data_IF_944020466763
#
_entry.id   IF_944020466763
#
_cell.length_a   1.000
_cell.length_b   1.000
_cell.length_c   1.000
_cell.angle_alpha   90.00
_cell.angle_beta   90.00
_cell.angle_gamma   90.00
#
_symmetry.space_group_name_H-M   'P 1'
#
loop_
_entity.id
_entity.type
_entity.pdbx_description
1 polymer ?
#
# COMPACT_ATOMS: atom_id res chain seq x y z
N UNK A 1 6.62 23.03 3.35
CA UNK A 1 6.06 22.50 1.91
C UNK A 1 5.27 21.23 1.87
N UNK A 2 3.81 21.78 2.05
CA UNK A 2 2.91 20.96 1.69
C UNK A 2 3.60 19.78 0.13
N UNK A 3 4.01 18.62 0.46
CA UNK A 3 3.58 17.78 -1.09
C UNK A 3 2.41 17.64 -1.33
N UNK A 4 2.11 18.15 -2.86
CA UNK A 4 1.11 18.68 -3.59
C UNK A 4 -0.19 17.87 -3.26
N UNK A 5 -1.03 17.96 -3.54
CA UNK A 5 -2.33 17.19 -3.13
C UNK A 5 -2.14 16.38 -4.37
N UNK A 6 -2.02 14.94 -4.08
CA UNK A 6 -2.06 13.72 -5.44
C UNK A 6 -3.45 13.56 -5.04
N UNK A 7 -4.33 13.54 -6.23
CA UNK A 7 -5.89 12.92 -6.34
C UNK A 7 -5.66 11.64 -7.06
N UNK A 8 -6.34 10.70 -6.49
CA UNK A 8 -7.01 9.35 -7.19
C UNK A 8 -6.30 9.59 -8.85
N UNK A 9 -7.30 10.24 -9.62
CA UNK A 9 -7.35 10.63 -11.21
C UNK A 9 -5.58 10.74 -11.23
N UNK A 10 -4.89 11.87 -10.69
CA UNK A 10 -3.22 11.91 -11.28
C UNK A 10 -2.70 10.54 -10.90
N UNK A 11 -3.21 9.63 -9.71
CA UNK A 11 -2.46 8.71 -9.18
C UNK A 11 -2.53 7.61 -10.90
N UNK A 12 -3.74 7.55 -11.17
CA UNK A 12 -4.04 6.48 -11.88
C UNK A 12 -3.39 6.43 -13.63
N UNK A 13 -3.27 8.39 -13.86
CA UNK A 13 -2.92 8.61 -15.09
C UNK A 13 -1.47 8.49 -14.71
N UNK A 14 -0.25 8.65 -13.60
CA UNK A 14 0.52 8.39 -13.28
C UNK A 14 1.31 6.61 -13.62
N UNK A 15 0.38 5.95 -12.83
CA UNK A 15 0.34 4.72 -12.89
C UNK A 15 -0.22 4.49 -14.26
N UNK A 16 -0.43 4.66 -15.30
CA UNK A 16 -0.74 4.38 -16.79
C UNK A 16 0.60 4.39 -17.62
N UNK A 17 0.51 5.87 -17.17
CA UNK A 17 2.36 6.71 -17.86
C UNK A 17 3.01 5.63 -17.34
N UNK A 18 3.47 4.97 -16.13
CA UNK A 18 4.51 4.56 -15.64
C UNK A 18 4.57 3.09 -16.59
N UNK A 19 3.77 2.38 -16.20
CA UNK A 19 3.18 0.96 -17.01
C UNK A 19 3.72 1.06 -18.58
N UNK A 20 3.02 2.22 -19.02
CA UNK A 20 3.26 1.81 -20.41
C UNK A 20 4.35 2.38 -20.89
N UNK A 21 5.57 3.13 -19.88
CA UNK A 21 6.76 2.72 -20.52
C UNK A 21 7.63 1.97 -19.93
N UNK A 22 6.90 0.88 -19.35
CA UNK A 22 7.74 -0.51 -19.12
C UNK A 22 7.92 -0.76 -17.80
N UNK A 23 7.45 0.18 -16.67
CA UNK A 23 7.35 0.11 -15.34
C UNK A 23 6.69 -1.15 -14.79
N UNK A 24 7.34 -1.82 -13.86
CA UNK A 24 6.08 -3.17 -13.13
C UNK A 24 6.74 -3.06 -11.85
N UNK A 25 7.32 -2.08 -11.15
CA UNK A 25 7.27 -2.41 -9.75
C UNK A 25 7.19 -0.94 -8.92
N UNK A 26 6.09 -1.20 -7.74
CA UNK A 26 5.67 -0.14 -6.96
C UNK A 26 5.74 -0.57 -5.84
N UNK A 27 6.24 0.73 -5.38
CA UNK A 27 6.95 0.68 -3.63
C UNK A 27 5.77 1.38 -2.71
N UNK A 28 4.91 0.73 -1.88
CA UNK A 28 4.27 1.53 -0.87
C UNK A 28 4.14 1.05 0.26
N UNK A 29 3.72 1.53 1.25
CA UNK A 29 3.93 1.34 2.86
C UNK A 29 1.85 1.04 3.53
N UNK A 30 1.83 0.11 4.73
CA UNK A 30 0.44 0.36 5.04
C UNK A 30 -0.02 1.67 5.94
N UNK A 31 0.84 2.51 5.91
CA UNK A 31 0.36 4.19 6.51
C UNK A 31 0.78 5.08 5.40
N UNK A 32 1.19 5.23 4.15
CA UNK A 32 1.55 6.30 3.13
C UNK A 32 -0.11 6.89 2.72
N UNK A 33 -0.56 8.09 3.03
CA UNK A 33 -1.19 9.20 3.19
C UNK A 33 -2.60 8.08 3.41
N UNK A 34 -2.13 7.93 4.68
CA UNK A 34 -3.11 7.53 5.91
C UNK A 34 -3.90 5.96 5.52
N UNK A 35 -3.33 5.18 5.00
CA UNK A 35 -3.58 4.32 3.89
C UNK A 35 -4.41 4.01 2.70
N UNK A 36 -4.71 5.32 1.89
CA UNK A 36 -5.26 5.79 0.81
C UNK A 36 -4.33 5.37 -0.74
N UNK A 37 -2.89 5.24 -0.37
CA UNK A 37 -2.21 4.92 -1.38
C UNK A 37 -1.93 3.21 -1.73
N UNK A 38 -2.40 2.16 -0.51
CA UNK A 38 -2.73 0.94 -1.11
C UNK A 38 -3.81 0.55 -1.93
N UNK A 39 -5.00 1.22 -1.05
CA UNK A 39 -6.53 1.48 -1.81
C UNK A 39 -6.13 1.75 -3.52
N UNK A 40 -5.75 2.77 -3.65
CA UNK A 40 -5.86 3.09 -5.13
C UNK A 40 -4.54 2.62 -6.05
N UNK A 41 -3.78 1.92 -5.54
CA UNK A 41 -3.00 0.73 -6.09
C UNK A 41 -3.47 -0.29 -6.63
N UNK A 42 -4.44 -0.44 -5.43
CA UNK A 42 -5.36 -2.07 -5.40
C UNK A 42 -6.43 -1.85 -6.92
N UNK A 43 -7.19 -0.36 -6.82
CA UNK A 43 -8.66 -0.01 -7.27
C UNK A 43 -7.56 -0.32 -9.04
N UNK A 44 -6.91 0.85 -9.31
CA UNK A 44 -6.38 0.42 -10.35
C UNK A 44 -5.75 -1.03 -10.89
N UNK A 45 -4.73 -1.21 -10.44
CA UNK A 45 -4.43 -3.11 -10.37
C UNK A 45 -5.74 -3.69 -11.00
N UNK A 46 -6.84 -3.63 -10.12
CA UNK A 46 -8.00 -4.43 -10.18
C UNK A 46 -8.86 -3.65 -11.53
N UNK A 47 -8.73 -2.53 -11.54
CA UNK A 47 -9.90 -1.94 -12.74
C UNK A 47 -8.79 -2.25 -14.68
N UNK A 48 -7.69 -2.43 -14.19
CA UNK A 48 -6.90 -2.45 -15.09
C UNK A 48 -6.35 -3.88 -15.71
N UNK A 49 -6.85 -4.80 -14.50
CA UNK A 49 -6.57 -6.43 -14.54
C UNK A 49 -4.94 -6.58 -14.87
N UNK A 50 -3.95 -5.96 -14.10
CA UNK A 50 -2.44 -5.86 -14.44
C UNK A 50 -2.32 -6.41 -13.16
N UNK A 51 -2.51 -6.89 -11.80
CA UNK A 51 -2.22 -7.47 -11.02
C UNK A 51 -0.73 -8.00 -10.78
N UNK A 52 -0.84 -9.04 -12.19
CA UNK A 52 -0.43 -10.24 -12.18
C UNK A 52 1.38 -9.62 -12.82
N UNK A 53 1.15 -9.15 -13.85
CA UNK A 53 2.42 -8.32 -14.51
C UNK A 53 3.36 -6.93 -13.57
N UNK A 54 2.63 -6.86 -11.91
CA UNK A 54 3.07 -6.01 -11.30
C UNK A 54 3.83 -6.61 -10.39
N UNK A 55 4.51 -5.98 -9.93
CA UNK A 55 5.66 -6.32 -8.25
C UNK A 55 5.48 -5.62 -7.26
N UNK A 56 4.60 -5.75 -6.46
CA UNK A 56 4.31 -5.00 -5.55
C UNK A 56 4.82 -5.35 -3.54
N UNK A 57 5.99 -4.00 -3.45
CA UNK A 57 6.75 -4.05 -2.45
C UNK A 57 5.65 -3.24 -1.40
N UNK A 58 5.46 -3.89 -0.24
CA UNK A 58 4.93 -2.90 0.86
C UNK A 58 5.53 -2.99 2.29
N UNK A 59 5.36 -2.17 2.95
CA UNK A 59 5.98 -2.31 4.72
C UNK A 59 4.72 -2.25 5.83
N UNK A 60 5.27 -3.24 6.90
CA UNK A 60 3.94 -3.31 7.49
C UNK A 60 4.11 -2.65 9.39
N UNK A 61 5.42 -1.74 9.62
CA UNK A 61 5.45 -1.48 10.57
C UNK A 61 5.02 -0.34 11.10
N UNK A 62 4.80 0.66 10.10
CA UNK A 62 4.01 1.51 10.44
C UNK A 62 2.60 1.50 11.43
N UNK A 63 2.21 2.99 12.12
CA UNK A 63 0.84 2.58 12.66
C UNK A 63 -0.34 3.85 12.60
N UNK A 64 -0.87 2.84 11.59
CA UNK A 64 -2.03 3.66 11.03
C UNK A 64 -3.24 3.96 11.60
N UNK A 65 -3.23 3.33 12.89
CA UNK A 65 -4.31 3.47 14.34
C UNK A 65 -4.13 4.92 15.29
N UNK A 66 -3.41 5.39 15.07
CA UNK A 66 -2.99 7.11 15.61
C UNK A 66 -4.46 7.70 15.87
N UNK A 67 -5.18 8.26 16.97
CA UNK A 67 -6.17 8.47 17.11
C UNK A 67 -7.82 7.96 17.30
N UNK A 68 -7.14 6.59 16.47
CA UNK A 68 -8.22 5.69 16.97
C UNK A 68 -8.46 4.94 18.27
N UNK A 69 -10.04 4.92 18.48
CA UNK A 69 -10.61 4.36 20.07
C UNK A 69 -10.11 2.90 20.38
N UNK A 70 -8.72 2.29 20.07
CA UNK A 70 -8.42 0.97 20.02
C UNK A 70 -7.15 1.09 20.75
N UNK A 71 -6.55 -0.66 21.27
CA UNK A 71 -5.50 -0.75 22.06
C UNK A 71 -4.68 -0.83 20.28
N UNK A 72 -3.18 0.19 20.51
CA UNK A 72 -2.40 0.28 19.10
C UNK A 72 -1.25 -0.36 19.67
N UNK A 73 -1.28 -1.60 21.12
CA UNK A 73 0.07 -2.09 21.28
C UNK A 73 0.84 -3.21 19.90
N UNK A 74 -0.33 -3.45 19.01
CA UNK A 74 -0.22 -4.39 18.29
C UNK A 74 -0.31 -4.02 16.66
N UNK A 75 -0.52 -2.38 16.68
CA UNK A 75 -0.75 -1.94 15.51
C UNK A 75 0.67 -1.23 14.63
N UNK A 76 1.92 -1.37 15.19
CA UNK A 76 2.94 -0.99 14.87
C UNK A 76 4.53 -1.80 14.96
N UNK A 77 6.00 -1.57 14.76
CA UNK A 77 6.99 -2.16 15.12
C UNK A 77 6.67 -3.53 14.37
N UNK A 78 8.24 -4.26 14.56
CA UNK A 78 8.02 -5.40 13.95
C UNK A 78 7.78 -6.65 14.25
N UNK A 79 6.87 -6.78 15.61
CA UNK A 79 6.36 -7.75 16.76
C UNK A 79 5.39 -8.97 15.16
N UNK A 80 5.35 -10.33 15.22
CA UNK A 80 4.40 -11.21 14.46
C UNK A 80 3.34 -10.69 14.54
N UNK A 81 2.29 -10.49 15.78
CA UNK A 81 0.69 -10.04 15.41
C UNK A 81 0.58 -8.69 14.66
N UNK A 82 1.45 -7.40 14.83
CA UNK A 82 1.84 -6.22 13.61
C UNK A 82 1.51 -7.07 12.63
N UNK A 83 2.46 -7.59 11.96
CA UNK A 83 2.90 -8.56 10.82
C UNK A 83 1.46 -9.16 10.47
N UNK A 84 1.19 -9.82 11.48
CA UNK A 84 -0.08 -10.29 10.54
C UNK A 84 -1.24 -9.58 10.18
N UNK A 85 -1.16 -8.48 11.10
CA UNK A 85 -2.89 -7.78 10.98
C UNK A 85 -2.45 -6.94 9.76
N UNK A 86 -1.05 -6.36 9.95
CA UNK A 86 -0.72 -5.28 8.79
C UNK A 86 -0.89 -5.76 7.57
N UNK A 87 -0.46 -6.81 7.26
CA UNK A 87 -0.65 -7.54 5.79
C UNK A 87 -2.21 -8.08 5.67
N UNK A 88 -2.46 -8.88 6.18
CA UNK A 88 -4.12 -8.45 6.02
C UNK A 88 -4.74 -7.62 5.44
N UNK A 89 -4.92 -6.50 6.36
CA UNK A 89 -4.96 -4.81 5.89
C UNK A 89 -4.66 -4.91 4.78
N UNK A 90 -3.15 -4.68 4.21
CA UNK A 90 -2.69 -4.38 3.00
C UNK A 90 -2.98 -5.22 2.10
N UNK A 91 -2.97 -6.40 1.89
CA UNK A 91 -4.00 -7.56 0.95
C UNK A 91 -5.21 -7.03 1.03
N UNK A 92 -6.08 -6.77 1.94
CA UNK A 92 -7.46 -6.17 1.45
C UNK A 92 -7.39 -4.87 0.50
N UNK A 93 -6.47 -3.94 1.07
CA UNK A 93 -6.48 -2.62 0.39
C UNK A 93 -5.77 -2.69 -0.82
N UNK A 94 -5.03 -3.41 -1.39
CA UNK A 94 -4.14 -4.39 -2.64
C UNK A 94 -5.07 -4.90 -3.57
N UNK A 95 -6.13 -5.42 -3.36
CA UNK A 95 -7.13 -5.78 -3.64
C UNK A 95 -6.58 -6.80 -4.27
N UNK A 96 -5.46 -7.51 -3.42
CA UNK A 96 -5.09 -9.02 -3.75
C UNK A 96 -4.76 -10.16 -3.22
N UNK A 97 -4.47 -11.17 -3.25
CA UNK A 97 -3.95 -12.58 -2.42
C UNK A 97 -2.81 -12.66 -1.87
N UNK A 98 -1.94 -11.71 -2.65
CA UNK A 98 -0.41 -12.02 -2.81
C UNK A 98 0.63 -10.73 -2.27
N UNK A 99 1.62 -10.44 -1.57
CA UNK A 99 2.69 -9.47 -2.05
C UNK A 99 4.10 -10.12 -2.35
N UNK A 100 4.79 -9.49 -3.21
CA UNK A 100 5.74 -9.89 -3.71
C UNK A 100 6.97 -9.42 -2.58
N UNK A 101 6.52 -8.67 -1.96
CA UNK A 101 7.96 -8.42 -1.56
C UNK A 101 7.42 -7.22 0.01
N UNK A 102 7.37 -8.15 1.11
CA UNK A 102 7.13 -7.66 2.45
C UNK A 102 8.47 -7.34 3.06
N UNK A 103 8.66 -5.84 3.23
CA UNK A 103 9.74 -5.33 4.06
C UNK A 103 9.34 -4.92 5.74
N UNK A 104 10.22 -4.77 6.41
CA UNK A 104 10.09 -3.54 7.68
C UNK A 104 10.93 -2.35 7.24
N UNK A 105 9.93 -1.13 7.83
CA UNK A 105 10.86 0.39 7.73
C UNK A 105 11.66 -0.06 8.77
N UNK A 106 13.00 0.72 8.16
CA UNK A 106 14.43 1.19 9.63
C UNK A 106 13.68 2.06 10.23
#
# INVERSE_FOLDING_TARGET
MGLGECTEEMTYDLLDTFYDLGGNSVDTANAYQGGQSEEWIGDWMQDRGRRNEMVIATKYTMTPMAGKPVNQSNYGGTGSKTMHISIEASLKALKTDYIDIVSSRP
#
